data_IF_598878924403
#
_entry.id   IF_598878924403
#
_cell.length_a   1.000
_cell.length_b   1.000
_cell.length_c   1.000
_cell.angle_alpha   90.00
_cell.angle_beta   90.00
_cell.angle_gamma   90.00
#
_symmetry.space_group_name_H-M   'P 1'
#
loop_
_entity.id
_entity.type
_entity.pdbx_description
1 polymer ?
#
# COMPACT_ATOMS: atom_id res chain seq x y z
N UNK A 1 26.60 -13.15 -33.50
CA UNK A 1 24.97 -14.32 -33.63
C UNK A 1 24.95 -14.76 -32.28
N UNK A 2 23.70 -14.08 -32.04
CA UNK A 2 22.09 -14.34 -32.50
C UNK A 2 21.72 -12.85 -31.19
N UNK A 3 20.98 -11.81 -32.32
CA UNK A 3 20.31 -11.22 -31.54
C UNK A 3 18.69 -11.20 -31.12
N UNK A 4 18.04 -12.11 -30.48
CA UNK A 4 17.26 -12.20 -30.11
C UNK A 4 15.97 -11.14 -29.80
N UNK A 5 15.99 -10.24 -30.86
CA UNK A 5 14.49 -9.00 -31.47
C UNK A 5 13.96 -9.93 -30.75
N UNK A 6 12.65 -9.04 -29.95
CA UNK A 6 11.53 -8.69 -29.23
C UNK A 6 11.36 -9.93 -28.25
N UNK A 7 10.89 -9.29 -26.96
CA UNK A 7 10.58 -9.75 -25.65
C UNK A 7 10.17 -8.30 -24.93
N UNK A 8 8.85 -7.74 -25.33
CA UNK A 8 8.71 -6.69 -23.89
C UNK A 8 8.59 -6.80 -23.05
N UNK A 9 9.40 -5.86 -22.06
CA UNK A 9 9.41 -5.95 -20.46
C UNK A 9 7.96 -5.93 -19.96
N UNK A 10 7.42 -6.93 -19.67
CA UNK A 10 5.92 -7.43 -19.09
C UNK A 10 6.15 -6.15 -18.01
N UNK A 11 5.37 -5.34 -18.43
CA UNK A 11 5.05 -4.35 -17.59
C UNK A 11 3.98 -4.48 -16.55
N UNK A 12 3.74 -5.45 -15.67
CA UNK A 12 3.03 -6.25 -14.73
C UNK A 12 2.25 -4.58 -14.35
N UNK A 13 0.86 -4.26 -14.88
CA UNK A 13 0.08 -3.76 -14.83
C UNK A 13 -0.59 -3.80 -13.27
N UNK A 14 -0.27 -2.95 -12.21
CA UNK A 14 -0.72 -2.39 -10.91
C UNK A 14 -1.98 -2.88 -11.28
N UNK A 15 -2.52 -3.79 -11.03
CA UNK A 15 -4.14 -3.65 -11.60
C UNK A 15 -4.73 -2.89 -10.07
N UNK A 16 -5.49 -1.82 -10.42
CA UNK A 16 -6.25 -0.80 -9.31
C UNK A 16 -7.16 -1.81 -8.55
N UNK A 17 -7.29 -2.73 -8.01
CA UNK A 17 -8.10 -3.96 -7.43
C UNK A 17 -9.51 -3.35 -6.89
N UNK A 18 -9.65 -2.57 -6.45
CA UNK A 18 -11.16 -1.93 -5.98
C UNK A 18 -11.46 -0.64 -6.17
N UNK A 19 -13.12 -0.42 -7.25
CA UNK A 19 -13.41 1.09 -7.18
C UNK A 19 -13.08 1.30 -8.34
N UNK A 20 -14.05 2.06 -9.28
CA UNK A 20 -14.15 2.90 -10.61
C UNK A 20 -13.04 3.37 -10.67
N UNK A 21 -11.56 2.24 -11.35
CA UNK A 21 -10.84 3.13 -11.77
C UNK A 21 -10.75 4.23 -12.85
N UNK A 22 -11.29 4.04 -13.93
CA UNK A 22 -11.39 4.70 -15.00
C UNK A 22 -11.70 6.36 -14.34
N UNK A 23 -13.05 6.15 -13.89
CA UNK A 23 -13.22 7.53 -13.68
C UNK A 23 -12.41 8.06 -12.28
N UNK A 24 -11.67 7.75 -11.76
CA UNK A 24 -11.36 8.14 -11.03
C UNK A 24 -9.34 8.25 -11.43
N UNK A 25 -8.88 7.74 -12.18
CA UNK A 25 -7.77 8.21 -13.30
C UNK A 25 -8.17 9.48 -14.27
N UNK A 26 -9.56 9.76 -14.29
CA UNK A 26 -9.28 10.87 -15.35
C UNK A 26 -9.62 12.17 -14.44
N UNK A 27 -10.27 11.44 -12.96
CA UNK A 27 -10.28 12.70 -12.16
C UNK A 27 -8.94 13.27 -11.87
N UNK A 28 -8.36 12.36 -11.58
CA UNK A 28 -6.92 13.02 -10.94
C UNK A 28 -5.80 13.38 -12.21
N UNK A 29 -5.90 12.85 -13.29
CA UNK A 29 -5.67 13.79 -14.33
C UNK A 29 -5.65 15.19 -15.06
N UNK A 30 -6.98 15.09 -14.96
CA UNK A 30 -7.51 16.42 -14.80
C UNK A 30 -6.91 17.32 -13.61
N UNK A 31 -7.16 17.10 -12.14
CA UNK A 31 -6.74 17.75 -11.22
C UNK A 31 -4.80 17.87 -11.33
N UNK A 32 -4.54 16.81 -11.59
CA UNK A 32 -3.01 17.16 -11.84
C UNK A 32 -2.79 18.41 -13.04
N UNK A 33 -3.61 18.49 -14.17
CA UNK A 33 -3.58 19.27 -15.21
C UNK A 33 -3.55 20.65 -14.73
N UNK A 34 -4.71 20.75 -13.89
CA UNK A 34 -4.94 22.29 -13.30
C UNK A 34 -4.22 22.61 -12.39
N UNK A 35 -3.68 22.13 -11.69
CA UNK A 35 -2.33 22.20 -10.35
C UNK A 35 -1.11 22.04 -11.19
N UNK A 36 -0.96 22.21 -12.77
CA UNK A 36 0.96 21.55 -13.01
C UNK A 36 1.57 22.58 -12.23
N UNK A 37 1.24 24.01 -12.31
CA UNK A 37 1.88 25.54 -12.61
C UNK A 37 1.85 25.83 -11.17
N UNK A 38 1.24 25.31 -10.48
CA UNK A 38 1.62 25.88 -8.56
C UNK A 38 3.17 25.90 -7.86
N UNK A 39 2.70 26.97 -7.24
CA UNK A 39 3.95 27.59 -6.98
C UNK A 39 4.22 27.22 -5.50
N UNK A 40 4.79 26.89 -4.76
CA UNK A 40 5.15 26.31 -3.49
C UNK A 40 4.50 27.30 -2.49
N UNK A 41 4.22 29.17 -3.14
CA UNK A 41 3.08 29.98 -1.94
C UNK A 41 2.08 29.15 -2.21
N UNK A 42 1.28 29.27 -3.70
CA UNK A 42 0.28 27.87 -3.82
C UNK A 42 -0.49 27.29 -2.93
N UNK A 43 1.15 25.68 -2.52
CA UNK A 43 0.59 25.24 -1.90
C UNK A 43 0.55 25.07 -0.32
N UNK A 44 1.01 25.92 0.26
CA UNK A 44 1.23 26.59 1.42
C UNK A 44 -0.07 27.27 2.30
N UNK A 45 -1.14 27.52 0.96
CA UNK A 45 -2.88 27.91 0.96
C UNK A 45 -3.81 26.79 1.64
N UNK A 46 -2.77 25.33 1.44
CA UNK A 46 -4.08 24.13 1.42
C UNK A 46 -3.56 23.59 2.45
N UNK A 47 -4.56 23.30 3.21
CA UNK A 47 -4.84 22.45 4.25
C UNK A 47 -5.35 21.20 4.21
N UNK A 48 -4.59 20.28 4.45
CA UNK A 48 -5.05 18.75 4.42
C UNK A 48 -5.28 18.12 5.32
N UNK A 49 -6.29 17.23 5.24
CA UNK A 49 -6.73 16.32 6.52
C UNK A 49 -6.91 15.08 5.98
N UNK A 50 -6.26 14.13 6.89
CA UNK A 50 -6.36 12.54 6.79
C UNK A 50 -7.09 11.87 8.16
N UNK A 51 -7.36 10.56 8.17
CA UNK A 51 -7.49 9.88 9.18
C UNK A 51 -6.65 8.72 9.05
N UNK A 52 -5.81 8.58 10.73
CA UNK A 52 -4.58 7.39 10.51
C UNK A 52 -5.46 6.58 11.44
N UNK A 53 -5.21 5.21 11.15
CA UNK A 53 -5.86 4.37 12.67
C UNK A 53 -3.92 3.91 13.55
N UNK A 54 -4.31 4.10 14.20
CA UNK A 54 -2.73 4.01 15.42
C UNK A 54 -3.37 2.70 16.22
N UNK A 55 -2.75 1.29 16.08
CA UNK A 55 -3.03 0.26 17.00
C UNK A 55 -1.92 -0.01 17.85
N UNK A 56 -1.90 -0.43 19.24
CA UNK A 56 -1.39 -0.59 20.09
C UNK A 56 -0.98 -2.69 19.58
N UNK A 57 -1.91 -3.05 19.45
CA UNK A 57 -1.42 -4.64 19.21
C UNK A 57 -1.72 -4.21 17.14
N UNK A 58 -0.91 -5.09 16.66
CA UNK A 58 -1.61 -5.13 15.03
C UNK A 58 -2.20 -6.38 15.13
N UNK A 59 -3.45 -6.07 14.42
CA UNK A 59 -4.43 -7.49 14.69
C UNK A 59 -4.27 -7.76 13.00
N UNK A 60 -3.69 -6.99 11.87
CA UNK A 60 -3.45 -7.34 10.86
C UNK A 60 -1.81 -7.06 10.48
N UNK A 61 -1.37 -8.51 10.74
CA UNK A 61 0.12 -9.06 10.19
C UNK A 61 0.22 -10.55 10.36
N UNK A 62 0.88 -11.08 9.65
CA UNK A 62 1.95 -12.33 10.42
C UNK A 62 3.10 -11.41 11.24
N UNK A 63 3.33 -11.54 12.48
CA UNK A 63 4.50 -11.25 12.80
C UNK A 63 6.01 -12.39 12.64
N UNK A 64 6.72 -11.96 12.42
CA UNK A 64 8.02 -12.89 12.28
C UNK A 64 8.61 -13.19 13.86
N UNK A 65 8.78 -14.74 13.72
CA UNK A 65 9.58 -15.27 14.96
C UNK A 65 10.48 -16.38 14.57
N UNK A 66 11.57 -16.15 15.56
CA UNK A 66 12.64 -16.89 14.97
C UNK A 66 12.55 -18.14 15.83
N UNK A 67 13.05 -19.18 15.11
CA UNK A 67 12.62 -20.71 16.33
C UNK A 67 13.82 -21.74 15.52
N UNK A 68 14.02 -22.53 16.07
CA UNK A 68 14.33 -23.97 15.32
C UNK A 68 13.44 -25.14 14.66
N UNK A 69 13.77 -25.46 13.71
CA UNK A 69 13.39 -26.24 12.97
C UNK A 69 11.75 -27.47 13.64
N UNK A 70 11.79 -27.45 14.58
CA UNK A 70 10.70 -28.21 15.71
C UNK A 70 9.98 -27.55 16.47
N UNK A 71 10.21 -26.10 16.53
CA UNK A 71 9.57 -25.52 17.80
C UNK A 71 8.60 -24.51 16.95
N UNK A 72 7.55 -25.09 16.20
CA UNK A 72 6.21 -24.60 15.38
C UNK A 72 5.39 -24.19 16.81
N UNK A 73 4.92 -24.91 17.40
CA UNK A 73 4.03 -24.84 18.39
C UNK A 73 4.58 -24.50 19.60
N UNK A 74 5.78 -24.23 20.26
CA UNK A 74 5.66 -23.93 21.54
C UNK A 74 5.43 -22.24 22.00
N UNK A 75 4.86 -22.38 23.12
CA UNK A 75 4.24 -20.92 23.52
C UNK A 75 4.72 -19.79 23.23
N UNK A 76 6.03 -20.03 23.26
CA UNK A 76 6.82 -18.14 22.89
C UNK A 76 6.81 -18.21 21.33
N UNK A 77 6.80 -19.02 20.72
CA UNK A 77 6.01 -19.06 19.01
C UNK A 77 4.57 -18.43 18.89
N UNK A 78 3.34 -18.29 19.95
CA UNK A 78 2.08 -18.83 19.62
C UNK A 78 1.87 -17.00 19.89
N UNK A 79 1.27 -16.02 19.10
CA UNK A 79 0.86 -15.00 19.84
C UNK A 79 -0.86 -15.13 20.36
N UNK A 80 -1.28 -14.73 21.36
CA UNK A 80 -2.48 -14.99 21.95
C UNK A 80 -3.88 -14.16 21.12
N UNK A 81 -4.65 -14.47 20.93
CA UNK A 81 -5.62 -14.02 19.97
C UNK A 81 -6.94 -12.95 21.05
N UNK A 82 -5.94 -11.79 20.52
CA UNK A 82 -7.02 -10.74 21.93
C UNK A 82 -8.19 -10.82 20.99
N UNK A 83 -9.60 -10.63 21.71
CA UNK A 83 -10.60 -10.34 20.62
C UNK A 83 -10.91 -8.71 21.42
N UNK A 84 -10.61 -7.76 20.13
CA UNK A 84 -11.02 -6.56 20.24
C UNK A 84 -12.28 -6.60 20.78
N UNK A 85 -12.51 -6.02 22.12
CA UNK A 85 -13.97 -5.40 23.02
C UNK A 85 -14.88 -5.02 21.46
N UNK A 86 -15.59 -4.70 21.29
CA UNK A 86 -16.91 -4.06 20.63
C UNK A 86 -16.51 -2.83 21.16
#
# INVERSE_FOLDING_TARGET
MKYHRHGLLELKTHSCTLVDCTTHKALRLAWASQHRHWTVDDWKHISWSDESRFQLNRVDGRVRVWRQPHEFMAPTCQQRTVQAGL
#
